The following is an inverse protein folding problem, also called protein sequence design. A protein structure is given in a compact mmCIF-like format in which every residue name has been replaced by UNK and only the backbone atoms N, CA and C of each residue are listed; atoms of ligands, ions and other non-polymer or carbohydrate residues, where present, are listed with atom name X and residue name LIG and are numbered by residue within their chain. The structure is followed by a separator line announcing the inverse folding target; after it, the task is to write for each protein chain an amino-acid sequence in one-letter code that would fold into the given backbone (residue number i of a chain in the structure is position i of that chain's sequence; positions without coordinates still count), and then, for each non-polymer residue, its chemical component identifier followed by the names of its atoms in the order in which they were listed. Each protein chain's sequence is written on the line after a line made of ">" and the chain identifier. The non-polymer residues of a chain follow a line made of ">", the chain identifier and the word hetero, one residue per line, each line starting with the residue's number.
data_IF_657766301117
#
_entry.id   IF_657766301117
#
_cell.length_a   1.000
_cell.length_b   1.000
_cell.length_c   1.000
_cell.angle_alpha   90.00
_cell.angle_beta   90.00
_cell.angle_gamma   90.00
#
_symmetry.space_group_name_H-M   'P 1'
#
loop_
_entity.id
_entity.type
_entity.pdbx_description
1 polymer ?
#
# COMPACT_ATOMS: atom_id res chain seq x y z
N UNK A 1 -7.04 11.51 2.61
CA UNK A 1 -8.17 11.25 1.44
C UNK A 1 -8.04 10.31 1.00
N UNK A 2 -7.42 9.35 -0.04
CA UNK A 2 -7.50 7.86 -0.16
C UNK A 2 -7.84 6.60 0.73
N UNK A 3 -7.00 6.83 1.93
CA UNK A 3 -7.18 6.17 2.92
C UNK A 3 -8.75 5.35 3.51
N UNK A 4 -9.15 7.18 3.75
CA UNK A 4 -10.49 6.87 4.31
C UNK A 4 -11.25 6.25 3.14
N UNK A 5 -11.24 6.63 1.67
CA UNK A 5 -12.21 6.18 0.68
C UNK A 5 -11.92 4.55 0.66
N UNK A 6 -10.75 4.02 0.60
CA UNK A 6 -10.84 2.76 0.57
C UNK A 6 -10.81 2.01 1.65
N UNK A 7 -10.18 2.48 2.84
CA UNK A 7 -10.37 1.79 4.02
C UNK A 7 -11.15 1.84 5.07
N UNK A 8 -11.86 3.07 5.50
CA UNK A 8 -12.28 3.91 6.14
C UNK A 8 -11.61 4.22 7.20
N UNK A 9 -10.11 4.17 7.31
CA UNK A 9 -10.06 5.34 8.28
C UNK A 9 -9.50 6.71 8.23
N UNK A 10 -9.59 7.29 9.19
CA UNK A 10 -9.93 8.90 9.51
C UNK A 10 -8.50 9.50 9.41
N UNK A 11 -8.26 10.55 9.25
CA UNK A 11 -7.04 11.61 9.28
C UNK A 11 -6.75 11.84 10.61
N UNK A 12 -7.62 11.85 11.68
CA UNK A 12 -7.11 12.03 12.90
C UNK A 12 -7.16 10.62 13.82
N UNK A 13 -7.26 9.46 13.21
CA UNK A 13 -7.00 8.04 13.87
C UNK A 13 -5.72 7.49 13.24
N UNK A 14 -4.93 8.05 12.42
CA UNK A 14 -3.44 8.06 12.59
C UNK A 14 -2.58 9.00 12.06
N UNK A 15 -1.32 8.75 12.65
CA UNK A 15 -0.30 9.27 11.94
C UNK A 15 0.03 9.05 11.11
N UNK A 16 -0.03 10.42 9.96
CA UNK A 16 1.15 10.40 8.77
C UNK A 16 2.54 9.98 8.73
N UNK A 17 3.23 9.09 8.76
CA UNK A 17 4.70 10.00 8.97
C UNK A 17 5.56 9.70 7.65
N UNK A 18 6.79 9.39 7.64
CA UNK A 18 7.54 9.93 6.50
C UNK A 18 7.19 9.46 4.86
N UNK A 19 7.34 10.18 3.95
CA UNK A 19 7.46 9.33 2.45
C UNK A 19 8.84 8.24 2.38
N UNK A 20 8.66 7.53 2.42
CA UNK A 20 9.84 5.96 2.23
C UNK A 20 9.76 5.54 0.99
N UNK A 21 9.08 5.67 -0.13
CA UNK A 21 9.41 4.77 -1.33
C UNK A 21 9.05 5.61 -2.36
N UNK A 22 9.20 5.64 -3.42
CA UNK A 22 8.74 5.91 -4.72
C UNK A 22 9.16 4.67 -6.18
N UNK A 23 7.97 4.53 -6.70
CA UNK A 23 7.73 3.85 -8.18
C UNK A 23 7.74 4.38 -9.18
N UNK A 24 7.88 4.13 -10.37
CA UNK A 24 7.12 4.59 -11.47
C UNK A 24 7.35 3.32 -12.71
N UNK A 25 5.89 3.31 -12.97
CA UNK A 25 5.96 1.95 -13.61
C UNK A 25 5.01 2.07 -14.14
N UNK A 26 4.85 1.38 -15.58
CA UNK A 26 4.16 1.36 -17.03
C UNK A 26 3.66 0.31 -17.00
N UNK A 27 1.89 0.15 -17.43
CA UNK A 27 1.37 -1.12 -16.99
C UNK A 27 0.11 -0.93 -17.72
N UNK A 28 -0.65 -2.04 -18.39
CA UNK A 28 -1.71 -1.86 -18.98
C UNK A 28 -3.06 -2.00 -18.28
N UNK A 29 -3.86 -1.84 -19.00
CA UNK A 29 -5.77 -1.72 -18.28
C UNK A 29 -6.02 -1.98 -20.07
N UNK A 30 -7.08 -3.38 -19.83
CA UNK A 30 -7.48 -3.29 -21.39
C UNK A 30 -6.54 -3.31 -21.96
N UNK A 31 -7.06 -2.18 -23.12
CA UNK A 31 -6.36 -1.68 -24.67
C UNK A 31 -5.24 -0.51 -24.07
N UNK A 32 -5.41 -0.10 -23.18
CA UNK A 32 -4.82 1.28 -22.86
C UNK A 32 -3.36 1.12 -22.23
N UNK A 33 -2.69 1.89 -22.01
CA UNK A 33 -1.11 1.77 -21.48
C UNK A 33 -1.45 3.46 -20.19
N UNK A 34 -0.46 3.07 -19.28
CA UNK A 34 -0.62 4.18 -18.10
C UNK A 34 1.31 3.84 -17.66
N UNK A 35 1.09 5.49 -17.08
CA UNK A 35 2.47 5.52 -16.41
C UNK A 35 1.88 6.08 -14.95
N UNK A 36 2.35 5.15 -13.79
CA UNK A 36 2.13 5.44 -12.49
C UNK A 36 3.40 6.06 -12.27
N UNK A 37 3.33 7.56 -11.20
CA UNK A 37 4.08 7.68 -10.31
C UNK A 37 3.55 7.62 -9.33
N UNK A 38 4.28 6.39 -8.33
CA UNK A 38 3.60 6.21 -7.17
C UNK A 38 4.60 6.87 -5.57
N UNK A 39 4.05 7.54 -4.11
CA UNK A 39 4.49 7.60 -3.43
C UNK A 39 4.17 6.88 -2.10
N UNK A 40 5.36 5.95 -1.33
CA UNK A 40 4.66 5.93 -0.17
C UNK A 40 5.13 6.17 1.01
N UNK A 41 4.03 6.12 2.18
CA UNK A 41 4.14 7.08 3.31
C UNK A 41 3.66 5.76 4.38
N UNK A 42 4.29 5.94 5.27
CA UNK A 42 4.29 4.77 7.01
C UNK A 42 3.47 5.69 7.65
N UNK A 43 1.67 5.19 7.59
CA UNK A 43 0.95 5.15 8.76
C UNK A 43 0.59 4.55 9.67
N UNK A 44 0.39 5.05 11.01
CA UNK A 44 0.69 4.54 11.96
C UNK A 44 -0.73 4.62 13.37
N UNK A 45 -1.49 3.95 13.43
CA UNK A 45 -2.78 4.08 14.08
C UNK A 45 -3.49 2.56 14.95
N UNK A 46 -4.65 3.00 15.18
CA UNK A 46 -4.53 1.98 15.90
C UNK A 46 -5.19 1.09 15.19
N UNK A 47 -5.71 -0.60 15.76
CA UNK A 47 -6.08 -1.59 14.70
C UNK A 47 -7.22 -1.61 14.62
N UNK A 48 -8.06 -1.51 13.16
CA UNK A 48 -9.10 -1.77 12.87
C UNK A 48 -9.53 -2.55 11.64
N UNK A 49 -10.92 -2.64 11.44
CA UNK A 49 -11.34 -3.99 10.20
C UNK A 49 -11.44 -2.34 9.24
N UNK A 50 -11.05 -2.30 7.91
CA UNK A 50 -11.09 -1.80 6.58
C UNK A 50 -12.65 -2.07 6.32
N UNK A 51 -13.24 -1.10 5.93
CA UNK A 51 -14.64 -0.75 5.69
C UNK A 51 -14.54 0.51 4.65
N UNK A 52 -14.52 0.38 3.64
CA UNK A 52 -14.35 1.60 2.62
C UNK A 52 -15.87 2.27 2.86
N UNK A 53 -14.76 3.68 2.87
CA UNK A 53 -15.96 4.64 2.91
C UNK A 53 -16.46 5.27 1.83
N UNK A 54 -15.79 5.23 0.44
CA UNK A 54 -16.58 5.79 -0.59
C UNK A 54 -15.68 5.10 -1.66
N UNK A 55 -15.45 4.06 -2.62
CA UNK A 55 -15.11 3.46 -3.30
C UNK A 55 -15.42 4.47 -4.69
N UNK A 56 -14.29 4.65 -5.84
CA UNK A 56 -14.81 5.00 -6.77
C UNK A 56 -15.05 3.29 -7.54
N UNK A 57 -15.67 3.82 -8.53
CA UNK A 57 -16.37 3.03 -9.44
C UNK A 57 -15.16 1.99 -10.23
N UNK A 58 -13.99 2.35 -10.31
CA UNK A 58 -13.00 1.51 -10.75
C UNK A 58 -12.69 0.65 -9.79
N UNK A 59 -12.41 0.97 -8.43
CA UNK A 59 -12.28 0.29 -7.14
C UNK A 59 -12.97 -0.59 -6.62
N UNK A 60 -14.43 -0.09 -6.72
CA UNK A 60 -15.45 -1.15 -6.57
C UNK A 60 -15.96 -2.47 -7.56
N UNK A 61 -15.27 -2.06 -8.92
CA UNK A 61 -15.03 -3.60 -9.32
C UNK A 61 -14.10 -4.39 -9.33
N UNK A 62 -12.86 -4.26 -8.91
CA UNK A 62 -11.63 -4.75 -8.75
C UNK A 62 -10.74 -4.82 -7.34
N UNK A 63 -11.57 -4.39 -6.53
CA UNK A 63 -11.12 -4.19 -5.32
C UNK A 63 -12.00 -5.54 -4.70
N UNK A 64 -12.11 -6.57 -4.62
CA UNK A 64 -12.66 -7.73 -3.43
C UNK A 64 -12.62 -8.12 -2.23
N UNK A 65 -11.86 -7.17 -1.61
CA UNK A 65 -11.25 -7.16 -0.09
C UNK A 65 -10.39 -6.90 0.60
N UNK A 66 -10.28 -6.75 1.79
CA UNK A 66 -9.41 -6.43 2.60
C UNK A 66 -9.12 -7.54 3.75
N UNK A 67 -7.87 -7.54 4.30
CA UNK A 67 -7.49 -8.72 5.19
C UNK A 67 -6.14 -7.69 5.55
N UNK A 68 -5.76 -7.53 6.53
CA UNK A 68 -3.95 -7.51 7.61
C UNK A 68 -3.51 -8.54 7.84
N UNK A 69 -2.17 -8.36 6.84
CA UNK A 69 -1.00 -9.64 7.36
C UNK A 69 0.02 -9.40 7.72
N UNK A 70 0.36 -9.98 8.70
CA UNK A 70 1.80 -10.10 9.06
C UNK A 70 3.09 -10.12 8.78
N UNK A 71 3.74 -10.09 8.88
CA UNK A 71 4.86 -10.14 8.23
C UNK A 71 5.86 -11.33 7.93
N UNK A 72 5.12 -12.12 8.12
CA UNK A 72 5.52 -13.50 8.85
C UNK A 72 4.56 -14.37 7.80
N UNK A 73 3.25 -13.90 7.50
CA UNK A 73 2.30 -14.01 6.60
C UNK A 73 2.85 -13.70 5.21
N UNK A 74 3.04 -12.29 4.91
CA UNK A 74 3.25 -12.20 4.13
C UNK A 74 4.95 -13.09 3.81
N UNK A 75 5.59 -13.25 4.40
CA UNK A 75 6.85 -14.24 3.92
C UNK A 75 6.52 -15.27 3.24
N UNK A 76 5.54 -16.16 3.59
CA UNK A 76 5.10 -17.40 3.79
C UNK A 76 3.97 -17.43 2.57
N UNK A 77 3.24 -16.51 2.10
CA UNK A 77 2.70 -16.26 1.01
C UNK A 77 3.56 -16.29 -0.32
N UNK A 78 3.13 -17.36 -1.30
CA UNK A 78 3.88 -17.86 -2.57
C UNK A 78 2.78 -17.82 -3.67
N UNK A 79 1.42 -17.91 -3.63
CA UNK A 79 0.56 -17.40 -4.29
C UNK A 79 0.13 -16.43 -4.76
N UNK A 80 -0.26 -15.27 -3.71
CA UNK A 80 -0.23 -13.81 -4.39
C UNK A 80 0.90 -13.33 -4.99
N UNK A 81 0.13 -12.08 -5.88
CA UNK A 81 1.48 -11.24 -6.53
C UNK A 81 1.16 -10.15 -5.48
N UNK A 82 2.36 -9.59 -4.73
CA UNK A 82 2.17 -8.41 -3.94
C UNK A 82 2.58 -7.28 -5.31
N UNK A 83 1.97 -5.88 -5.21
CA UNK A 83 2.94 -5.20 -5.60
C UNK A 83 2.61 -3.96 -4.50
N UNK A 84 4.30 -3.39 -4.31
CA UNK A 84 5.57 -3.96 -4.74
C UNK A 84 5.79 -5.54 -4.87
N UNK A 85 6.29 -5.80 -5.84
CA UNK A 85 6.94 -7.44 -5.56
C UNK A 85 7.64 -8.06 -4.75
N UNK A 86 8.41 -6.87 -3.69
CA UNK A 86 8.84 -7.19 -3.21
C UNK A 86 8.51 -6.75 -1.77
N UNK A 87 7.37 -6.29 -1.63
CA UNK A 87 6.60 -5.89 -0.54
C UNK A 87 7.13 -6.09 1.31
N UNK A 88 7.46 -8.09 0.84
CA UNK A 88 7.79 -7.98 2.33
C UNK A 88 9.01 -8.17 2.85
N UNK A 89 10.28 -7.53 1.94
CA UNK A 89 11.58 -7.99 2.31
C UNK A 89 11.03 -5.95 2.24
N UNK A 90 10.41 -5.39 1.58
CA UNK A 90 10.91 -3.84 1.88
C UNK A 90 9.92 -3.50 3.25
N UNK A 91 9.35 -4.21 3.72
CA UNK A 91 8.65 -3.47 5.25
C UNK A 91 9.11 -3.89 5.94
N UNK A 92 10.12 -5.23 6.27
CA UNK A 92 10.62 -5.52 7.54
C UNK A 92 12.02 -4.96 8.14
N UNK A 93 12.53 -3.99 7.26
CA UNK A 93 13.06 -2.89 8.11
C UNK A 93 12.29 -1.42 8.64
N UNK A 94 11.06 -0.95 8.41
CA UNK A 94 10.31 -0.58 8.30
C UNK A 94 9.59 -0.78 9.81
N UNK A 95 8.87 -2.43 9.63
CA UNK A 95 8.32 -2.65 11.13
C UNK A 95 9.37 -2.64 12.43
N UNK A 96 10.91 -2.93 11.76
CA UNK A 96 11.83 -2.26 12.75
C UNK A 96 12.21 -1.32 13.43
N UNK A 97 11.44 -0.24 12.39
CA UNK A 97 11.66 1.12 13.22
C UNK A 97 12.57 2.01 12.32
N UNK A 98 13.31 0.90 11.53
CA UNK A 98 14.32 1.32 10.66
C UNK A 98 14.12 2.21 9.32
N UNK A 99 13.47 4.04 9.34
CA UNK A 99 13.19 4.19 7.97
C UNK A 99 14.55 4.81 7.20
N UNK A 100 14.57 5.08 5.99
CA UNK A 100 14.84 5.38 5.32
C UNK A 100 15.47 6.80 5.56
N UNK A 101 16.70 7.70 5.11
CA UNK A 101 16.90 9.41 5.50
C UNK A 101 16.34 9.98 4.42
N UNK A 102 15.89 9.28 2.93
CA UNK A 102 15.26 9.70 1.77
C UNK A 102 14.08 8.69 1.09
N UNK A 103 13.47 9.42 0.62
CA UNK A 103 12.31 7.51 -0.10
C UNK A 103 13.61 7.22 -0.78
N UNK A 104 13.07 5.82 -1.03
CA UNK A 104 14.02 4.89 -1.76
C UNK A 104 12.82 4.32 -3.15
N UNK A 105 13.49 4.40 -4.28
CA UNK A 105 13.09 4.19 -5.69
C UNK A 105 13.32 2.32 -5.24
N UNK A 106 12.00 1.80 -5.36
CA UNK A 106 11.53 0.12 -5.32
C UNK A 106 11.48 -0.29 -6.47
N UNK A 107 11.44 0.69 -7.92
CA UNK A 107 11.59 -0.32 -8.99
C UNK A 107 10.65 0.41 -10.05
N UNK A 108 10.38 -0.42 -11.19
CA UNK A 108 8.78 -0.35 -12.07
C UNK A 108 8.56 -1.73 -11.67
#
# INVERSE_FOLDING_TARGET
>A
RELWEETGLREHEYELGPWVWDRRHVWRWGADRYESIERYYLARGPAFTPQPGDLQPLESTTMHGHRWWTLAALQAEIAEVFVPRRLPTLLAPLLAGRLPPAPLTIGA
#
